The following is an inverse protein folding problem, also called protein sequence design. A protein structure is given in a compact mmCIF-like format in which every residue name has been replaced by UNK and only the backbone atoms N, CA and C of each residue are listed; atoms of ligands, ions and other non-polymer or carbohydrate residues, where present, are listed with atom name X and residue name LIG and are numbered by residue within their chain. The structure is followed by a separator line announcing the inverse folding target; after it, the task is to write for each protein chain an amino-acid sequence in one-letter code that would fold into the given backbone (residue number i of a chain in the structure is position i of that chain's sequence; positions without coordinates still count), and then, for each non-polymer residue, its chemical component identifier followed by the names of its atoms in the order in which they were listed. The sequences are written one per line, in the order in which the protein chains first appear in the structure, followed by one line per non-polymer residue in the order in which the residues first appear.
data_IF_005714490087
#
_entry.id   IF_005714490087
#
_cell.length_a   1.000
_cell.length_b   1.000
_cell.length_c   1.000
_cell.angle_alpha   90.00
_cell.angle_beta   90.00
_cell.angle_gamma   90.00
#
_symmetry.space_group_name_H-M   'P 1'
#
loop_
_entity.id
_entity.type
_entity.pdbx_description
1 polymer ?
#
# COMPACT_ATOMS: atom_id res chain seq x y z
N UNK A 1 -12.86 10.10 11.96
CA UNK A 1 -12.95 9.06 11.47
C UNK A 1 -11.96 8.21 11.74
N UNK A 2 -12.39 6.78 11.80
CA UNK A 2 -11.37 6.37 12.82
C UNK A 2 -10.74 5.28 11.51
N UNK A 3 -9.14 5.18 12.14
CA UNK A 3 -8.44 4.78 11.39
C UNK A 3 -8.55 3.24 10.57
N UNK A 4 -8.15 2.92 9.48
CA UNK A 4 -9.05 1.34 8.66
C UNK A 4 -7.72 0.33 9.74
N UNK A 5 -8.69 -0.67 10.15
CA UNK A 5 -7.50 -1.98 10.78
C UNK A 5 -6.90 -1.86 9.80
N UNK A 6 -6.74 -2.09 8.88
CA UNK A 6 -5.21 -2.95 7.84
C UNK A 6 -4.42 -1.70 7.87
N UNK A 7 -4.44 -0.53 8.25
CA UNK A 7 -3.44 1.05 8.02
C UNK A 7 -2.80 0.43 9.47
N UNK A 8 -3.56 0.44 10.67
CA UNK A 8 -3.18 0.14 11.85
C UNK A 8 -2.26 -0.89 12.00
N UNK A 9 -2.72 -2.21 11.51
CA UNK A 9 -1.48 -3.36 11.47
C UNK A 9 -0.80 -3.11 10.88
N UNK A 10 -0.37 -2.51 9.47
CA UNK A 10 0.77 -2.22 8.79
C UNK A 10 1.83 -1.31 9.49
N UNK A 11 1.27 0.09 10.89
CA UNK A 11 2.35 0.46 11.08
C UNK A 11 2.23 0.18 12.63
N UNK A 12 2.06 -0.98 13.17
CA UNK A 12 2.33 -2.12 14.50
C UNK A 12 3.53 -2.47 13.43
N UNK A 13 3.07 -3.40 12.58
CA UNK A 13 4.41 -4.48 12.35
C UNK A 13 5.16 -3.79 12.08
N UNK A 14 5.73 -2.24 10.94
CA UNK A 14 6.50 -2.07 9.57
C UNK A 14 6.38 -0.51 10.39
N UNK A 15 6.93 -0.29 11.38
CA UNK A 15 6.49 1.73 12.09
C UNK A 15 7.49 2.39 10.83
N UNK A 16 8.67 1.68 10.42
CA UNK A 16 10.08 2.12 9.67
C UNK A 16 9.54 2.80 8.25
N UNK A 17 8.53 1.42 7.72
CA UNK A 17 8.67 1.44 6.26
C UNK A 17 7.51 2.30 5.57
N UNK A 18 6.36 2.10 6.73
CA UNK A 18 5.47 3.39 6.51
C UNK A 18 5.75 5.23 6.31
N UNK A 19 5.65 5.26 5.30
CA UNK A 19 6.20 6.72 4.92
C UNK A 19 4.93 7.38 5.14
N UNK A 20 4.18 7.29 4.81
CA UNK A 20 2.64 8.17 4.37
C UNK A 20 1.52 7.62 4.27
N UNK A 21 0.18 7.87 4.63
CA UNK A 21 -0.85 7.42 4.66
C UNK A 21 -1.62 8.30 4.29
N UNK A 22 -2.66 8.61 3.09
CA UNK A 22 -3.80 9.45 2.70
C UNK A 22 -4.73 8.78 2.18
N UNK A 23 -5.62 9.59 1.81
CA UNK A 23 -6.80 9.31 0.68
C UNK A 23 -7.00 9.93 -0.17
N UNK A 24 -7.12 9.05 -1.33
CA UNK A 24 -7.50 9.67 -2.40
C UNK A 24 -8.90 9.12 -3.49
N UNK A 25 -9.82 9.69 -3.42
CA UNK A 25 -10.63 9.70 -4.41
C UNK A 25 -11.83 8.56 -3.80
N UNK A 26 -11.71 8.55 -2.72
CA UNK A 26 -12.40 7.58 -1.51
C UNK A 26 -11.16 6.18 -1.41
N UNK A 27 -10.31 5.46 -1.84
CA UNK A 27 -9.39 4.92 -1.74
C UNK A 27 -8.76 5.36 -0.67
N UNK A 28 -7.76 4.66 0.05
CA UNK A 28 -6.36 4.32 0.98
C UNK A 28 -4.97 4.33 0.36
N UNK A 29 -3.82 5.04 1.01
CA UNK A 29 -3.02 5.02 -0.65
C UNK A 29 -2.31 4.76 1.04
N UNK A 30 -1.06 4.15 0.70
CA UNK A 30 -0.12 3.68 1.69
C UNK A 30 1.47 4.00 1.19
N UNK A 31 2.45 4.60 1.48
CA UNK A 31 3.46 4.70 1.00
C UNK A 31 4.42 4.48 1.71
N UNK A 32 4.74 3.17 1.21
CA UNK A 32 6.31 2.23 1.71
C UNK A 32 7.68 2.34 1.71
N UNK A 33 8.22 1.78 2.24
CA UNK A 33 9.79 1.74 1.40
C UNK A 33 9.68 0.94 0.75
N UNK A 34 10.41 1.45 -0.40
CA UNK A 34 10.86 0.12 -1.48
C UNK A 34 11.76 -0.84 -0.75
N UNK A 35 12.34 -1.04 -0.07
CA UNK A 35 13.03 -2.25 0.53
C UNK A 35 12.35 -3.36 1.18
N UNK A 36 11.17 -2.48 2.13
CA UNK A 36 10.13 -3.59 2.69
C UNK A 36 9.29 -3.95 1.93
N UNK A 37 8.89 -3.78 0.78
CA UNK A 37 7.53 -3.72 -0.16
C UNK A 37 7.18 -5.68 -0.30
N UNK A 38 7.92 -6.45 -0.21
CA UNK A 38 7.67 -7.65 -0.42
C UNK A 38 6.96 -8.06 0.43
N UNK A 39 8.23 -7.56 1.81
CA UNK A 39 7.24 -8.49 3.06
C UNK A 39 5.84 -7.57 3.43
N UNK A 40 5.79 -6.39 3.08
CA UNK A 40 4.99 -5.77 3.47
C UNK A 40 3.55 -6.30 2.46
N UNK A 41 3.70 -6.36 1.31
CA UNK A 41 3.05 -7.40 0.30
C UNK A 41 2.45 -8.98 0.93
N UNK A 42 3.62 -9.53 1.81
CA UNK A 42 3.54 -10.95 2.01
C UNK A 42 2.80 -11.00 3.14
N UNK A 43 2.82 -9.96 4.20
CA UNK A 43 2.15 -10.03 5.39
C UNK A 43 0.76 -9.46 4.81
N UNK A 44 0.32 -8.85 4.06
CA UNK A 44 -1.16 -8.70 3.67
C UNK A 44 -1.55 -9.58 2.67
N UNK A 45 -1.11 -10.30 2.24
CA UNK A 45 -1.61 -11.42 1.86
C UNK A 45 -1.95 -12.45 2.43
N UNK A 46 -0.41 -12.87 3.44
CA UNK A 46 -0.75 -13.93 4.14
C UNK A 46 -1.37 -14.03 5.34
N UNK A 47 -1.92 -12.35 5.70
CA UNK A 47 -2.38 -12.73 7.13
C UNK A 47 -3.95 -12.75 7.18
N UNK A 48 -4.68 -13.86 7.71
CA UNK A 48 -6.01 -14.24 7.35
C UNK A 48 -6.93 -13.48 7.99
N UNK A 49 -6.83 -12.30 8.66
CA UNK A 49 -7.89 -11.05 8.49
C UNK A 49 -7.96 -10.15 7.21
N UNK A 50 -6.64 -9.47 7.06
CA UNK A 50 -6.30 -8.89 5.59
C UNK A 50 -6.58 -9.63 4.59
N UNK A 51 -6.22 -10.53 4.13
CA UNK A 51 -5.90 -11.63 2.61
C UNK A 51 -6.41 -10.68 1.46
N UNK A 52 -5.28 -9.56 1.55
CA UNK A 52 -5.46 -9.16 -0.05
C UNK A 52 -4.53 -10.02 -0.89
N UNK A 53 -5.45 -11.15 -1.21
CA UNK A 53 -4.74 -11.99 -2.26
C UNK A 53 -4.56 -11.98 -3.50
N UNK A 54 -5.18 -11.11 -4.41
CA UNK A 54 -5.17 -10.28 -5.71
C UNK A 54 -4.56 -8.84 -6.11
N UNK A 55 -3.45 -9.34 -6.55
CA UNK A 55 -2.71 -8.03 -7.44
C UNK A 55 -3.70 -7.86 -9.01
N UNK A 56 -4.14 -6.41 -8.27
CA UNK A 56 -5.12 -5.98 -9.40
C UNK A 56 -4.59 -5.72 -10.77
N UNK A 57 -3.51 -4.33 -9.91
CA UNK A 57 -2.70 -3.66 -11.05
C UNK A 57 -1.58 -3.10 -10.26
N UNK A 58 -0.23 -3.00 -11.75
CA UNK A 58 0.98 -2.94 -10.81
C UNK A 58 1.31 -1.76 -12.39
N UNK A 59 1.47 -0.30 -11.68
CA UNK A 59 1.49 0.67 -12.62
C UNK A 59 2.19 1.85 -11.63
N UNK A 60 3.27 1.98 -13.11
CA UNK A 60 4.39 3.35 -13.07
C UNK A 60 3.86 4.27 -13.37
N UNK A 61 4.14 5.39 -12.54
CA UNK A 61 4.12 6.82 -12.55
C UNK A 61 5.27 7.29 -12.87
N UNK A 62 5.37 8.44 -13.94
CA UNK A 62 6.61 9.01 -14.67
C UNK A 62 6.41 10.81 -14.25
N UNK A 63 6.96 10.90 -12.88
CA UNK A 63 6.90 12.27 -12.11
C UNK A 63 8.34 13.42 -13.38
N UNK A 64 8.53 13.15 -14.42
CA UNK A 64 9.52 13.91 -14.99
C UNK A 64 9.38 15.94 -14.67
N UNK A 65 10.05 15.94 -14.19
CA UNK A 65 10.17 17.65 -14.19
C UNK A 65 9.37 17.81 -12.78
N UNK A 66 8.82 17.06 -12.12
CA UNK A 66 7.79 17.55 -11.02
C UNK A 66 8.50 16.71 -9.69
N UNK A 67 9.02 15.40 -9.79
CA UNK A 67 9.26 15.20 -8.21
C UNK A 67 10.68 13.95 -8.09
N UNK A 68 11.72 14.12 -7.10
CA UNK A 68 11.82 12.81 -7.62
C UNK A 68 11.71 12.04 -5.85
N UNK A 69 11.74 11.04 -6.17
CA UNK A 69 12.91 9.99 -7.20
C UNK A 69 11.67 10.30 -9.10
N UNK A 70 12.04 10.49 -9.73
CA UNK A 70 11.43 10.32 -11.53
C UNK A 70 10.35 9.36 -11.27
N UNK A 71 10.42 7.69 -10.73
CA UNK A 71 9.65 7.29 -10.88
C UNK A 71 9.06 6.55 -10.01
N UNK A 72 7.49 6.25 -9.39
CA UNK A 72 6.68 5.99 -8.55
C UNK A 72 6.36 4.52 -9.03
N UNK A 73 5.83 3.77 -7.95
CA UNK A 73 5.25 1.86 -8.67
C UNK A 73 4.27 2.27 -7.74
N UNK A 74 2.85 1.87 -8.21
CA UNK A 74 1.79 1.47 -7.19
C UNK A 74 1.50 0.06 -7.36
N UNK A 75 1.00 -0.58 -6.61
CA UNK A 75 0.30 -1.72 -6.38
C UNK A 75 -0.97 -1.36 -5.87
N UNK A 76 -2.00 -2.18 -6.78
CA UNK A 76 -3.47 -2.10 -6.17
C UNK A 76 -3.94 -3.45 -5.92
N UNK A 77 -4.08 -3.82 -4.38
CA UNK A 77 -4.27 -4.66 -3.65
C UNK A 77 -5.45 -4.94 -3.65
N UNK A 78 -6.58 -5.82 -3.80
CA UNK A 78 -7.81 -6.25 -3.69
C UNK A 78 -7.68 -7.59 -2.47
N UNK A 79 -8.38 -7.59 -1.36
CA UNK A 79 -8.92 -8.26 -0.49
C UNK A 79 -10.26 -8.81 -0.53
N UNK A 80 -10.38 -10.45 -1.06
CA UNK A 80 -11.94 -11.00 -0.92
C UNK A 80 -12.31 -11.41 0.64
N UNK A 81 -11.99 -10.83 1.53
CA UNK A 81 -12.39 -10.71 2.74
C UNK A 81 -12.65 -9.75 3.05
N UNK A 82 -12.49 -8.45 2.93
CA UNK A 82 -13.09 -7.18 3.22
C UNK A 82 -14.11 -6.56 1.98
N UNK A 83 -13.82 -7.54 0.66
CA UNK A 83 -13.80 -7.10 -0.39
C UNK A 83 -13.13 -5.13 -0.78
N UNK A 84 -12.30 -5.06 -0.62
CA UNK A 84 -11.78 -3.32 -0.35
C UNK A 84 -10.09 -3.34 -1.21
N UNK A 85 -10.02 -2.17 -1.37
CA UNK A 85 -8.71 -2.27 -1.81
C UNK A 85 -7.61 -1.42 -0.97
N UNK A 86 -6.55 -1.74 -1.46
CA UNK A 86 -5.51 -1.17 -0.59
C UNK A 86 -4.10 -0.70 -1.15
N UNK A 87 -3.89 0.58 -1.99
CA UNK A 87 -3.00 1.14 -2.62
C UNK A 87 -1.58 1.35 -2.05
N UNK A 88 -0.83 0.45 -2.45
CA UNK A 88 1.25 0.58 -2.06
C UNK A 88 1.66 1.44 -3.09
N UNK A 89 1.96 2.43 -2.64
CA UNK A 89 2.79 3.49 -3.41
C UNK A 89 4.63 3.06 -2.99
N UNK A 90 5.26 3.02 -3.47
CA UNK A 90 6.89 3.05 -3.28
C UNK A 90 7.33 4.33 -4.17
N UNK A 91 8.36 5.23 -4.00
CA UNK A 91 9.09 5.96 -4.40
C UNK A 91 11.02 6.10 -4.13
#
# INVERSE_FOLDING_TARGET
MTERADVARLRERFPQAIQEVYTFRGDTWVVVDRSALVEVCQFLRDDPELSYRMLSDVVGIDQLGRREPRFEVVYNLYSFKSFTRLFLKVR
#
